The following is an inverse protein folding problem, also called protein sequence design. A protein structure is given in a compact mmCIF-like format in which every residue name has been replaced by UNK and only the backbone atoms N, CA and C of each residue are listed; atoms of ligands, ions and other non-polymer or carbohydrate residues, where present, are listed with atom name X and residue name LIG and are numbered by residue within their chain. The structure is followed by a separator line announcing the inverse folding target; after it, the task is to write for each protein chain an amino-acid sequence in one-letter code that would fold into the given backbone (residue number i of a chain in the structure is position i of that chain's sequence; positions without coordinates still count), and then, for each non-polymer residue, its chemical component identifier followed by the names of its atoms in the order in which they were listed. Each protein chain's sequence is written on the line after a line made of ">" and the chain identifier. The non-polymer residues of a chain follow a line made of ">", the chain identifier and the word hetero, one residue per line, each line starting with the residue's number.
data_IF_683326809327
#
_entry.id   IF_683326809327
#
_cell.length_a   1.000
_cell.length_b   1.000
_cell.length_c   1.000
_cell.angle_alpha   90.00
_cell.angle_beta   90.00
_cell.angle_gamma   90.00
#
_symmetry.space_group_name_H-M   'P 1'
#
loop_
_entity.id
_entity.type
_entity.pdbx_description
1 polymer ?
#
# COMPACT_ATOMS: atom_id res chain seq x y z
N UNK A 1 -22.52 -44.83 -34.92
CA UNK A 1 -21.89 -46.15 -34.59
C UNK A 1 -21.09 -45.16 -33.24
N UNK A 2 -20.48 -46.30 -31.92
CA UNK A 2 -20.84 -47.12 -31.03
C UNK A 2 -19.91 -46.80 -29.91
N UNK A 3 -20.93 -46.82 -28.37
CA UNK A 3 -22.56 -46.41 -28.06
C UNK A 3 -21.76 -45.21 -26.98
N UNK A 4 -22.41 -44.82 -26.10
CA UNK A 4 -23.90 -45.20 -25.46
C UNK A 4 -23.88 -45.76 -23.80
N UNK A 5 -23.59 -45.17 -22.74
CA UNK A 5 -24.23 -45.37 -21.12
C UNK A 5 -24.28 -44.24 -20.89
N UNK A 6 -25.75 -44.14 -20.07
CA UNK A 6 -26.67 -44.97 -18.84
C UNK A 6 -25.76 -44.76 -17.81
N UNK A 7 -26.37 -44.61 -16.75
CA UNK A 7 -27.51 -43.49 -16.51
C UNK A 7 -28.00 -43.52 -14.91
N UNK A 8 -27.99 -42.48 -13.90
CA UNK A 8 -28.75 -42.32 -12.65
C UNK A 8 -29.25 -40.82 -12.57
N UNK A 9 -30.28 -41.23 -12.75
CA UNK A 9 -31.40 -39.90 -12.69
C UNK A 9 -31.37 -40.06 -10.71
N UNK A 10 -31.08 -38.79 -10.13
CA UNK A 10 -31.20 -38.46 -9.33
C UNK A 10 -32.20 -37.29 -9.01
N UNK A 11 -33.34 -36.86 -9.00
CA UNK A 11 -34.40 -35.82 -8.91
C UNK A 11 -34.41 -35.66 -7.75
N UNK A 12 -33.22 -34.50 -7.09
CA UNK A 12 -33.58 -34.20 -5.66
C UNK A 12 -33.14 -32.51 -5.98
N UNK A 13 -34.70 -32.06 -6.21
CA UNK A 13 -34.90 -30.63 -6.21
C UNK A 13 -34.62 -29.54 -4.90
N UNK A 14 -33.48 -29.26 -4.75
CA UNK A 14 -33.48 -27.94 -3.49
C UNK A 14 -32.45 -27.30 -4.26
N UNK A 15 -32.53 -26.11 -3.71
CA UNK A 15 -32.60 -24.54 -3.79
C UNK A 15 -31.10 -24.54 -4.02
N UNK A 16 -30.97 -23.69 -5.17
CA UNK A 16 -29.17 -23.05 -5.41
C UNK A 16 -28.55 -22.26 -4.32
N UNK A 17 -27.57 -22.85 -3.89
CA UNK A 17 -26.78 -22.45 -2.88
C UNK A 17 -25.51 -22.79 -2.92
N UNK A 18 -25.24 -22.48 -4.36
CA UNK A 18 -23.49 -22.73 -4.47
C UNK A 18 -23.27 -21.30 -4.25
N UNK A 19 -22.69 -20.86 -2.66
CA UNK A 19 -21.77 -20.14 -2.91
C UNK A 19 -20.33 -20.25 -3.09
N UNK A 20 -20.63 -20.31 -4.23
CA UNK A 20 -18.93 -20.07 -4.92
C UNK A 20 -17.86 -19.28 -4.11
N UNK A 21 -16.81 -19.61 -3.31
CA UNK A 21 -15.76 -19.44 -2.47
C UNK A 21 -15.24 -17.98 -3.19
N UNK A 22 -15.62 -17.10 -2.72
CA UNK A 22 -15.38 -15.50 -3.63
C UNK A 22 -13.96 -15.21 -4.10
N UNK A 23 -13.70 -14.93 -5.31
CA UNK A 23 -13.17 -14.90 -5.53
C UNK A 23 -12.99 -12.86 -5.50
N UNK A 24 -12.37 -12.74 -4.38
CA UNK A 24 -12.60 -10.96 -4.14
C UNK A 24 -11.70 -10.24 -4.50
N UNK A 25 -12.38 -9.47 -5.41
CA UNK A 25 -11.69 -8.81 -6.14
C UNK A 25 -10.64 -7.89 -5.59
N UNK A 26 -9.14 -8.17 -6.12
CA UNK A 26 -8.35 -7.39 -5.18
C UNK A 26 -8.47 -6.38 -5.57
N UNK A 27 -8.74 -5.34 -6.82
CA UNK A 27 -8.65 -4.11 -6.86
C UNK A 27 -9.41 -3.06 -5.78
N UNK A 28 -10.77 -3.58 -6.16
CA UNK A 28 -11.72 -3.33 -5.15
C UNK A 28 -11.53 -2.99 -3.76
N UNK A 29 -10.84 -4.12 -3.31
CA UNK A 29 -10.49 -4.12 -1.95
C UNK A 29 -9.22 -3.01 -1.36
N UNK A 30 -8.81 -2.36 -2.56
CA UNK A 30 -7.64 -1.40 -2.33
C UNK A 30 -8.20 -0.19 -2.94
N UNK A 31 -8.68 0.06 -3.90
CA UNK A 31 -9.01 1.62 -4.27
C UNK A 31 -10.50 1.87 -2.97
N UNK A 32 -11.30 1.24 -2.37
CA UNK A 32 -11.82 1.60 -1.39
C UNK A 32 -11.25 1.40 -0.02
N UNK A 33 -9.55 1.32 0.00
CA UNK A 33 -9.12 1.76 1.59
C UNK A 33 -7.71 2.37 1.51
N UNK A 34 -8.06 3.68 2.11
CA UNK A 34 -7.78 4.56 2.91
C UNK A 34 -6.25 4.60 3.41
N UNK A 35 -5.94 3.55 3.62
CA UNK A 35 -4.58 3.05 4.17
C UNK A 35 -3.53 2.80 2.95
N UNK A 36 -3.84 2.68 1.91
CA UNK A 36 -2.79 3.13 0.55
C UNK A 36 -2.88 4.54 -0.03
N UNK A 37 -1.57 4.75 -0.35
CA UNK A 37 -1.54 6.18 -1.66
C UNK A 37 -1.70 5.29 -3.00
N UNK A 38 -2.61 5.81 -3.51
CA UNK A 38 -3.01 5.29 -5.16
C UNK A 38 -2.25 6.77 -6.00
N UNK A 39 -1.34 5.85 -7.01
CA UNK A 39 -0.65 6.47 -7.61
C UNK A 39 -1.20 5.67 -8.97
N UNK A 40 -1.75 6.76 -10.20
CA UNK A 40 -1.62 6.37 -11.32
C UNK A 40 -1.60 6.98 -12.30
N UNK A 41 -1.33 6.68 -13.49
CA UNK A 41 -0.72 7.35 -14.67
C UNK A 41 -1.05 6.69 -16.15
N UNK A 42 -1.48 7.13 -17.01
CA UNK A 42 -1.95 6.64 -18.59
C UNK A 42 -0.86 6.62 -19.17
N UNK A 43 -0.20 5.98 -20.04
CA UNK A 43 1.22 5.89 -20.58
C UNK A 43 1.17 6.99 -22.00
N UNK A 44 1.82 7.74 -22.40
CA UNK A 44 1.86 8.63 -23.01
C UNK A 44 1.09 10.24 -22.50
N UNK A 45 0.72 10.05 -21.46
CA UNK A 45 0.63 11.01 -20.67
C UNK A 45 1.70 11.85 -20.11
N UNK A 46 1.49 13.21 -20.10
CA UNK A 46 1.90 13.84 -18.94
C UNK A 46 1.24 14.10 -17.80
N UNK A 47 -0.17 13.69 -17.36
CA UNK A 47 -0.62 13.71 -15.96
C UNK A 47 -0.50 12.52 -15.16
N UNK A 48 0.14 12.71 -13.79
CA UNK A 48 0.37 11.81 -12.95
C UNK A 48 -0.73 12.04 -11.60
N UNK A 49 -1.93 11.37 -11.62
CA UNK A 49 -2.29 10.98 -10.67
C UNK A 49 -1.68 10.35 -8.88
N UNK A 50 -1.91 11.26 -8.02
CA UNK A 50 -1.96 10.83 -6.59
C UNK A 50 -2.51 11.30 -5.78
N UNK A 51 -3.60 10.17 -4.97
CA UNK A 51 -4.55 10.22 -4.11
C UNK A 51 -5.39 11.11 -4.97
N UNK A 52 -6.01 11.16 -6.42
CA UNK A 52 -6.99 12.25 -6.74
C UNK A 52 -6.61 13.19 -7.20
N UNK A 53 -5.26 13.67 -6.64
CA UNK A 53 -5.24 14.48 -7.42
C UNK A 53 -3.89 14.60 -8.57
N UNK A 54 -4.36 15.65 -9.11
CA UNK A 54 -3.01 15.38 -10.74
C UNK A 54 -2.20 16.31 -10.70
N UNK A 55 -1.10 15.65 -11.17
CA UNK A 55 0.31 16.51 -11.10
C UNK A 55 0.72 16.50 -11.96
N UNK A 56 1.57 17.46 -12.93
CA UNK A 56 1.74 17.45 -14.34
C UNK A 56 3.02 17.18 -14.42
N UNK A 57 3.35 16.24 -15.10
CA UNK A 57 5.15 15.71 -15.19
C UNK A 57 5.60 16.51 -16.38
N UNK A 58 6.97 16.40 -16.10
CA UNK A 58 7.75 17.34 -17.93
C UNK A 58 7.86 16.60 -19.07
N UNK A 59 7.28 15.15 -19.05
CA UNK A 59 7.83 14.55 -20.07
C UNK A 59 6.74 13.02 -19.37
N UNK A 60 6.02 12.80 -20.40
CA UNK A 60 4.98 10.89 -20.67
C UNK A 60 6.29 9.80 -20.43
N UNK A 61 5.21 9.42 -19.29
CA UNK A 61 6.13 7.65 -19.14
C UNK A 61 5.73 7.25 -20.61
N UNK A 62 6.53 5.66 -20.93
CA UNK A 62 6.37 5.52 -22.26
C UNK A 62 6.57 4.00 -22.15
N UNK A 63 6.35 3.03 -23.36
CA UNK A 63 6.82 1.44 -23.40
C UNK A 63 8.18 1.75 -23.99
N UNK A 64 9.43 1.15 -23.29
CA UNK A 64 10.79 0.51 -23.98
C UNK A 64 9.94 0.16 -25.53
N UNK A 65 11.10 0.02 -26.49
CA UNK A 65 11.78 -1.34 -27.61
C UNK A 65 11.54 -2.45 -27.16
N UNK A 66 11.99 -3.06 -25.69
CA UNK A 66 12.03 -4.12 -24.76
C UNK A 66 10.85 -4.45 -24.09
N UNK A 67 9.52 -3.76 -24.04
CA UNK A 67 8.41 -3.54 -23.41
C UNK A 67 8.52 -2.93 -22.04
N UNK A 68 9.71 -2.57 -21.04
CA UNK A 68 8.88 -2.21 -20.07
C UNK A 68 8.59 -0.63 -20.30
N UNK A 69 7.59 -0.71 -18.87
CA UNK A 69 6.84 0.66 -18.63
C UNK A 69 8.56 1.87 -18.27
N UNK A 70 8.56 3.33 -18.84
CA UNK A 70 9.70 3.85 -18.47
C UNK A 70 9.00 4.84 -17.92
N UNK A 71 10.18 5.45 -16.93
CA UNK A 71 8.85 6.53 -15.98
C UNK A 71 10.21 7.67 -15.73
N UNK A 72 9.91 9.07 -15.63
CA UNK A 72 11.09 9.89 -15.35
C UNK A 72 11.20 9.95 -14.03
N UNK A 73 12.49 9.73 -13.71
CA UNK A 73 13.38 9.38 -12.40
C UNK A 73 12.62 10.63 -11.76
N UNK A 74 12.69 11.70 -11.64
CA UNK A 74 11.86 12.21 -10.42
C UNK A 74 10.80 12.42 -10.40
N UNK A 75 9.91 12.73 -11.52
CA UNK A 75 8.28 12.15 -11.33
C UNK A 75 7.80 10.99 -10.10
N UNK A 76 8.12 9.78 -10.46
CA UNK A 76 8.06 8.75 -10.05
C UNK A 76 8.80 8.62 -8.90
N UNK A 77 9.76 9.37 -8.07
CA UNK A 77 10.26 9.30 -6.95
C UNK A 77 9.81 10.09 -6.13
N UNK A 78 9.34 11.28 -6.64
CA UNK A 78 8.03 12.58 -6.20
C UNK A 78 7.06 12.06 -5.14
N UNK A 79 6.93 11.11 -6.39
CA UNK A 79 5.20 10.10 -6.28
C UNK A 79 5.48 8.82 -5.18
N UNK A 80 6.50 8.29 -4.72
CA UNK A 80 6.97 7.16 -4.52
C UNK A 80 7.78 7.69 -2.67
N UNK A 81 7.27 8.98 -2.60
CA UNK A 81 8.11 9.48 -0.94
C UNK A 81 6.77 10.31 -0.72
N UNK A 82 7.01 10.03 1.03
CA UNK A 82 6.06 10.94 1.44
C UNK A 82 6.81 12.41 2.29
N UNK A 83 8.08 12.28 2.23
CA UNK A 83 8.91 13.57 2.63
C UNK A 83 9.75 14.08 1.04
N UNK A 84 10.01 15.04 1.05
CA UNK A 84 11.09 15.18 -0.20
C UNK A 84 12.62 14.66 -0.24
N UNK A 85 12.50 13.76 -1.32
CA UNK A 85 13.79 12.96 -1.32
C UNK A 85 14.91 13.85 -2.22
N UNK A 86 16.05 13.57 -2.30
CA UNK A 86 17.00 14.11 -3.18
C UNK A 86 17.28 13.37 -4.40
N UNK A 87 17.43 14.03 -5.90
CA UNK A 87 17.55 13.13 -7.22
C UNK A 87 18.72 13.81 -7.54
N UNK A 88 20.02 13.62 -7.29
CA UNK A 88 21.27 14.36 -7.58
C UNK A 88 21.71 13.60 -9.03
N UNK A 89 22.36 14.59 -9.90
CA UNK A 89 22.53 13.68 -11.43
C UNK A 89 24.18 14.25 -11.55
N UNK A 90 24.94 13.17 -11.33
CA UNK A 90 26.48 13.22 -11.81
C UNK A 90 26.80 13.16 -13.20
N UNK A 91 26.67 14.49 -14.14
CA UNK A 91 27.10 14.07 -15.68
C UNK A 91 28.02 13.63 -16.20
N UNK A 92 29.30 13.91 -15.80
CA UNK A 92 30.77 13.34 -15.83
C UNK A 92 30.57 12.06 -15.64
N UNK A 93 30.03 11.42 -14.56
CA UNK A 93 29.92 9.98 -14.32
C UNK A 93 28.29 8.87 -15.02
N UNK A 94 27.77 9.73 -15.95
CA UNK A 94 26.66 9.12 -16.23
C UNK A 94 25.77 8.88 -14.95
N UNK A 95 25.71 9.10 -13.65
CA UNK A 95 25.16 8.44 -12.43
C UNK A 95 23.85 9.48 -11.92
N UNK A 96 22.74 9.01 -11.63
CA UNK A 96 21.82 9.43 -10.84
C UNK A 96 22.49 8.77 -9.47
N UNK A 97 22.03 9.83 -8.25
CA UNK A 97 22.09 9.04 -7.06
C UNK A 97 20.41 9.57 -6.59
N UNK A 98 19.79 8.49 -5.81
CA UNK A 98 17.96 9.12 -5.27
C UNK A 98 18.64 8.86 -3.76
N UNK A 99 18.05 9.99 -2.84
CA UNK A 99 18.72 9.59 -1.43
C UNK A 99 17.01 10.15 -0.44
N UNK A 100 16.74 9.11 -0.28
CA UNK A 100 15.43 8.97 0.83
C UNK A 100 15.25 8.47 2.50
N UNK A 101 15.70 9.28 3.51
CA UNK A 101 15.94 9.02 4.56
C UNK A 101 17.57 7.93 4.34
N UNK A 102 17.53 7.45 4.71
CA UNK A 102 18.62 6.23 5.09
C UNK A 102 19.00 5.35 3.72
N UNK A 103 18.18 5.60 2.70
CA UNK A 103 17.69 4.49 1.39
C UNK A 103 18.93 6.13 -0.02
N UNK A 104 20.05 5.01 -0.02
CA UNK A 104 20.45 5.07 -1.12
C UNK A 104 20.55 4.50 -2.29
N UNK A 105 20.10 5.23 -3.61
CA UNK A 105 19.53 4.08 -4.76
C UNK A 105 20.87 5.01 -5.41
N UNK A 106 21.88 4.74 -6.12
CA UNK A 106 22.50 4.77 -7.43
C UNK A 106 22.36 4.00 -8.85
N UNK A 107 21.78 4.88 -9.69
CA UNK A 107 22.01 4.56 -11.81
C UNK A 107 22.98 4.84 -12.17
N UNK A 108 23.23 3.90 -12.23
CA UNK A 108 24.52 4.56 -13.73
C UNK A 108 23.65 4.26 -15.24
N UNK A 109 23.80 5.44 -15.75
CA UNK A 109 22.47 4.98 -17.44
C UNK A 109 23.29 4.69 -18.22
N UNK A 110 22.49 3.85 -18.88
CA UNK A 110 22.92 2.43 -19.66
C UNK A 110 23.61 0.99 -18.92
N UNK A 111 23.37 0.90 -17.61
CA UNK A 111 23.48 -0.12 -16.89
C UNK A 111 22.77 -0.71 -16.11
N UNK A 112 22.09 -2.22 -16.59
CA UNK A 112 21.08 -2.89 -15.72
C UNK A 112 21.29 -3.02 -14.26
N UNK A 113 22.55 -3.09 -13.51
CA UNK A 113 22.55 -2.90 -12.43
C UNK A 113 22.80 -1.47 -11.96
N UNK A 114 21.66 -1.45 -10.42
CA UNK A 114 21.12 -0.21 -9.91
C UNK A 114 21.74 -1.08 -8.62
N UNK A 115 22.15 0.22 -7.51
CA UNK A 115 22.72 -0.31 -6.31
C UNK A 115 21.90 0.12 -5.22
N UNK A 116 20.96 -0.37 -4.41
CA UNK A 116 20.79 0.16 -3.49
C UNK A 116 21.51 0.03 -1.81
N UNK A 117 21.85 1.33 -1.20
CA UNK A 117 22.95 0.94 -0.29
C UNK A 117 24.08 0.40 -0.50
N UNK A 118 24.52 0.41 -1.67
CA UNK A 118 25.50 -0.03 -1.72
C UNK A 118 25.63 -1.84 -2.57
N UNK A 119 24.54 -2.08 -1.93
CA UNK A 119 23.81 -3.89 -2.52
C UNK A 119 23.70 -3.98 -3.95
N UNK A 120 24.03 -4.44 -4.85
CA UNK A 120 23.66 -5.11 -6.48
C UNK A 120 22.53 -5.37 -6.94
N UNK A 121 21.36 -4.53 -7.80
CA UNK A 121 20.04 -5.14 -8.31
C UNK A 121 20.48 -4.95 -9.38
N UNK A 122 19.61 -6.13 -10.22
CA UNK A 122 19.64 -6.22 -11.43
C UNK A 122 18.18 -5.76 -12.22
N UNK A 123 17.72 -4.79 -12.85
CA UNK A 123 16.88 -4.29 -13.58
C UNK A 123 16.71 -4.85 -14.73
N UNK A 124 15.19 -5.11 -15.31
CA UNK A 124 14.48 -5.74 -16.30
C UNK A 124 14.79 -5.05 -17.55
N UNK A 125 15.72 -3.73 -17.49
CA UNK A 125 15.95 -2.89 -18.83
C UNK A 125 17.12 -1.88 -18.07
N UNK A 126 17.93 -1.35 -18.87
CA UNK A 126 18.93 0.00 -18.36
C UNK A 126 18.17 1.03 -17.88
N UNK A 127 18.19 1.89 -17.31
CA UNK A 127 18.04 3.63 -17.18
C UNK A 127 18.65 4.07 -18.23
N UNK A 128 17.48 5.24 -18.88
CA UNK A 128 17.99 5.88 -20.02
C UNK A 128 18.14 7.23 -19.98
N UNK A 129 18.54 8.23 -20.84
CA UNK A 129 18.38 9.68 -21.10
C UNK A 129 17.28 9.83 -22.54
N UNK A 130 16.47 10.56 -22.33
CA UNK A 130 15.48 10.64 -23.57
C UNK A 130 14.89 12.16 -23.70
N UNK A 131 14.69 12.78 -24.05
CA UNK A 131 14.39 14.29 -24.32
C UNK A 131 14.54 15.32 -23.11
N UNK A 132 16.18 15.24 -22.63
CA UNK A 132 16.45 16.15 -21.52
C UNK A 132 16.46 15.47 -20.46
N UNK A 133 15.35 13.94 -20.49
CA UNK A 133 14.93 13.86 -18.77
C UNK A 133 15.82 12.37 -18.56
N UNK A 134 15.53 11.97 -17.60
CA UNK A 134 16.19 10.52 -17.27
C UNK A 134 15.25 9.77 -16.61
N UNK A 135 14.86 8.63 -17.10
CA UNK A 135 13.83 7.50 -17.21
C UNK A 135 14.96 6.11 -16.82
N UNK A 136 13.51 5.31 -16.12
CA UNK A 136 13.81 4.06 -14.84
C UNK A 136 12.80 3.36 -15.11
N UNK A 137 13.49 2.10 -15.73
CA UNK A 137 11.97 1.25 -15.36
C UNK A 137 11.37 1.34 -14.23
N UNK A 138 10.03 1.59 -14.12
CA UNK A 138 8.61 1.77 -13.24
C UNK A 138 8.80 0.78 -12.46
N UNK A 139 8.83 -0.51 -12.66
CA UNK A 139 8.99 -1.69 -11.78
C UNK A 139 10.26 -1.65 -10.50
N UNK A 140 11.30 -1.63 -11.59
CA UNK A 140 12.35 -2.06 -10.92
C UNK A 140 12.78 -0.90 -9.57
N UNK A 141 12.22 0.23 -10.16
CA UNK A 141 12.43 1.44 -9.04
C UNK A 141 11.11 0.98 -7.56
N UNK A 142 9.80 0.45 -8.13
CA UNK A 142 8.93 0.52 -7.27
C UNK A 142 9.49 -0.83 -6.27
N UNK A 143 10.40 -1.78 -6.73
CA UNK A 143 10.95 -2.56 -6.10
C UNK A 143 12.35 -2.32 -5.33
N UNK A 144 12.99 -1.14 -5.71
CA UNK A 144 13.73 -0.59 -4.82
C UNK A 144 13.17 0.58 -3.61
N UNK A 145 12.08 0.64 -3.64
CA UNK A 145 11.16 1.13 -2.36
C UNK A 145 10.20 0.21 -1.95
N UNK A 146 10.35 -1.23 -1.69
CA UNK A 146 9.70 -2.47 -1.64
C UNK A 146 8.51 -2.55 -1.72
N UNK A 147 7.90 -2.24 -2.80
CA UNK A 147 6.55 -2.28 -3.23
C UNK A 147 6.51 -3.40 -4.33
N UNK A 148 5.88 -4.94 -3.58
CA UNK A 148 5.59 -5.55 -4.37
C UNK A 148 4.63 -5.89 -6.00
N UNK A 149 5.12 -6.84 -6.67
CA UNK A 149 4.42 -6.87 -7.66
C UNK A 149 2.92 -7.08 -7.91
N UNK A 150 2.18 -7.39 -6.72
CA UNK A 150 0.65 -7.28 -6.30
C UNK A 150 -0.14 -5.89 -5.86
N UNK A 151 0.92 -5.01 -6.17
CA UNK A 151 0.80 -3.76 -6.06
C UNK A 151 0.84 -3.01 -7.05
N UNK A 152 1.52 -3.33 -8.30
CA UNK A 152 1.78 -2.67 -9.51
C UNK A 152 0.64 -3.16 -10.77
N UNK A 153 -0.38 -2.80 -10.68
CA UNK A 153 -1.11 -3.18 -11.69
C UNK A 153 -1.07 -2.85 -12.84
N UNK A 154 -1.70 -3.31 -13.87
CA UNK A 154 -1.32 -3.05 -15.27
C UNK A 154 -2.79 -3.27 -15.84
N UNK A 155 -3.48 -1.99 -16.54
CA UNK A 155 -4.60 -1.94 -17.67
C UNK A 155 -4.16 -1.90 -18.73
N UNK A 156 -4.28 -2.97 -19.46
CA UNK A 156 -4.12 -3.23 -21.01
C UNK A 156 -4.65 -2.48 -21.83
N UNK A 157 -5.99 -2.19 -21.67
CA UNK A 157 -7.14 -1.63 -22.68
C UNK A 157 -6.86 -0.26 -22.58
N UNK A 158 -6.56 0.13 -21.38
CA UNK A 158 -6.78 1.60 -21.06
C UNK A 158 -5.40 2.10 -21.41
N UNK A 159 -4.12 1.73 -21.18
CA UNK A 159 -2.57 1.98 -20.75
C UNK A 159 -2.86 2.76 -20.08
N UNK A 160 -2.99 2.21 -18.82
CA UNK A 160 -2.75 2.54 -17.11
C UNK A 160 -2.16 1.85 -16.74
N UNK A 161 -0.97 2.45 -15.85
CA UNK A 161 -0.43 2.08 -14.44
C UNK A 161 -1.16 1.80 -13.27
N UNK A 162 -1.03 1.10 -12.28
CA UNK A 162 -1.87 1.83 -11.01
C UNK A 162 -0.91 1.06 -10.28
N UNK A 163 -0.44 2.15 -8.77
CA UNK A 163 0.87 1.39 -7.71
C UNK A 163 0.27 1.82 -6.60
N UNK A 164 -0.45 0.78 -6.01
CA UNK A 164 -0.56 0.70 -4.88
C UNK A 164 0.70 1.32 -3.70
N UNK A 165 0.50 1.99 -2.45
CA UNK A 165 1.78 2.42 -2.40
C UNK A 165 1.73 2.27 -0.44
N UNK A 166 1.92 1.33 0.54
CA UNK A 166 1.56 1.69 2.01
C UNK A 166 2.68 3.08 2.26
N UNK A 167 2.79 3.89 1.72
CA UNK A 167 2.85 5.44 2.04
C UNK A 167 2.50 6.14 2.87
N UNK A 168 1.65 5.44 3.70
CA UNK A 168 0.65 5.99 5.09
C UNK A 168 1.28 5.61 6.15
N UNK A 169 2.73 4.79 6.16
CA UNK A 169 3.86 3.81 7.23
C UNK A 169 4.77 3.31 6.14
N UNK A 170 5.93 4.04 6.34
CA UNK A 170 7.02 4.07 5.49
C UNK A 170 7.91 2.84 6.04
N UNK A 171 8.80 2.41 5.41
CA UNK A 171 8.75 0.83 5.59
C UNK A 171 10.02 0.49 6.61
N UNK A 172 9.84 0.84 7.36
CA UNK A 172 11.00 0.21 8.80
C UNK A 172 10.18 -0.71 9.49
N UNK A 173 8.54 0.06 9.57
CA UNK A 173 7.37 -0.68 10.95
C UNK A 173 7.57 -1.91 10.19
N UNK A 174 7.43 -2.29 8.75
CA UNK A 174 6.66 -3.99 8.17
C UNK A 174 7.35 -4.85 8.36
N UNK A 175 8.53 -4.68 9.06
CA UNK A 175 8.96 -6.51 9.78
C UNK A 175 8.56 -6.91 10.39
N UNK A 176 8.71 -6.05 11.94
CA UNK A 176 7.95 -7.07 13.13
C UNK A 176 6.62 -6.58 13.46
N UNK A 177 6.06 -5.60 12.48
CA UNK A 177 4.64 -5.59 12.67
C UNK A 177 3.49 -5.79 11.54
N UNK A 178 2.74 -6.34 11.46
CA UNK A 178 1.64 -6.70 10.49
C UNK A 178 -0.11 -5.43 10.98
N UNK A 179 0.02 -5.06 9.39
CA UNK A 179 -0.90 -3.95 9.59
C UNK A 179 -2.39 -4.44 9.44
N UNK A 180 -3.03 -3.95 10.65
CA UNK A 180 -4.31 -4.65 10.73
C UNK A 180 -5.54 -3.99 9.94
N UNK A 181 -6.42 -4.56 8.65
CA UNK A 181 -7.47 -3.48 7.97
C UNK A 181 -8.41 -2.89 9.07
N UNK A 182 -8.41 -1.64 8.15
CA UNK A 182 -9.26 -0.67 9.14
C UNK A 182 -10.21 0.62 7.72
N UNK A 183 -11.04 1.22 7.92
CA UNK A 183 -11.45 2.33 7.46
C UNK A 183 -11.00 3.22 8.10
N UNK A 184 -10.60 3.32 9.74
CA UNK A 184 -9.98 4.24 10.16
C UNK A 184 -8.82 5.44 9.05
N UNK A 185 -9.15 6.73 9.55
CA UNK A 185 -8.45 7.41 8.69
C UNK A 185 -7.29 7.87 9.73
N UNK A 186 -7.78 8.04 10.81
CA UNK A 186 -6.19 8.68 11.96
C UNK A 186 -5.60 7.77 12.69
N UNK A 187 -6.31 7.04 13.17
CA UNK A 187 -5.55 6.03 13.90
C UNK A 187 -5.39 4.74 13.01
N UNK A 188 -4.37 4.06 12.85
CA UNK A 188 -4.36 2.38 12.06
C UNK A 188 -4.19 1.74 13.44
N UNK A 189 -4.80 0.27 13.58
CA UNK A 189 -4.03 -0.89 14.22
C UNK A 189 -2.65 -1.86 13.69
N UNK A 190 -2.11 -1.78 14.48
CA UNK A 190 -0.97 -3.18 14.04
C UNK A 190 -0.59 -3.96 14.99
N UNK A 191 -0.21 -5.14 14.64
CA UNK A 191 0.27 -6.35 15.28
C UNK A 191 1.69 -6.82 15.42
N UNK A 192 2.42 -6.93 16.67
CA UNK A 192 3.77 -7.66 16.93
C UNK A 192 3.61 -9.08 16.55
N UNK A 193 5.22 -9.08 16.53
CA UNK A 193 5.16 -11.13 16.65
C UNK A 193 4.90 -11.52 17.59
N UNK A 194 4.47 -11.02 18.37
CA UNK A 194 3.83 -11.23 19.99
C UNK A 194 2.31 -11.47 20.00
N UNK A 195 1.56 -10.32 19.12
CA UNK A 195 0.37 -10.78 18.75
C UNK A 195 -0.37 -9.44 19.45
N UNK A 196 0.51 -8.66 20.47
CA UNK A 196 0.09 -7.43 21.03
C UNK A 196 -0.09 -6.52 19.90
N UNK A 197 -1.52 -5.68 20.34
CA UNK A 197 -1.96 -5.04 19.25
C UNK A 197 -1.47 -3.47 19.64
N UNK A 198 -1.10 -2.34 18.98
CA UNK A 198 -0.63 -1.37 19.02
C UNK A 198 -1.42 -0.48 17.81
N UNK A 199 -0.84 1.22 18.33
CA UNK A 199 -1.92 1.88 16.93
C UNK A 199 -0.74 3.57 16.43
N UNK A 200 -0.84 3.57 15.41
CA UNK A 200 -0.18 4.12 14.22
C UNK A 200 -1.06 5.29 13.80
N UNK A 201 -0.68 6.70 13.64
CA UNK A 201 -1.30 7.57 13.35
C UNK A 201 -1.35 7.67 11.84
N UNK A 202 -1.62 8.93 10.99
CA UNK A 202 -1.84 9.18 9.32
C UNK A 202 -0.68 9.32 8.79
N UNK A 203 0.26 8.53 9.61
CA UNK A 203 1.94 8.72 8.74
C UNK A 203 2.84 7.74 9.60
N UNK A 204 2.90 6.95 10.01
CA UNK A 204 3.06 5.77 11.01
C UNK A 204 4.11 6.04 12.20
N UNK A 205 3.46 7.20 12.97
CA UNK A 205 3.97 7.59 14.08
C UNK A 205 3.56 6.79 15.12
N UNK A 206 3.90 5.95 15.87
CA UNK A 206 3.72 5.11 17.02
C UNK A 206 2.67 6.28 18.03
N UNK A 207 0.98 5.86 17.95
CA UNK A 207 0.31 6.04 19.06
C UNK A 207 0.22 5.77 20.01
N UNK A 208 0.20 4.44 20.06
CA UNK A 208 0.21 3.49 20.89
C UNK A 208 0.99 2.00 20.90
N UNK A 209 2.00 2.23 22.02
CA UNK A 209 2.90 0.76 21.63
C UNK A 209 2.02 -0.78 21.63
N UNK A 210 2.71 -1.45 21.22
CA UNK A 210 2.10 -2.81 21.19
C UNK A 210 1.74 -3.88 22.59
N UNK A 211 0.79 -3.18 22.82
CA UNK A 211 0.63 -3.09 24.32
C UNK A 211 -1.06 -4.02 24.94
N UNK A 212 -2.12 -3.90 24.02
CA UNK A 212 -3.46 -4.75 24.23
C UNK A 212 -3.57 -5.94 23.60
N UNK A 213 -3.82 -6.92 24.07
CA UNK A 213 -4.13 -8.21 24.13
C UNK A 213 -5.49 -8.67 22.76
N UNK A 214 -6.34 -7.74 22.86
CA UNK A 214 -7.43 -7.01 21.88
C UNK A 214 -7.28 -5.74 21.34
N UNK A 215 -8.01 -5.55 20.03
CA UNK A 215 -8.26 -4.10 20.05
C UNK A 215 -9.30 -3.95 18.87
N UNK A 216 -10.11 -3.55 19.07
CA UNK A 216 -11.39 -2.43 18.20
C UNK A 216 -11.53 -1.19 18.00
N UNK A 217 -11.69 -0.84 16.56
CA UNK A 217 -11.90 -0.11 16.33
C UNK A 217 -13.31 0.28 16.24
N UNK A 218 -14.47 1.17 15.98
CA UNK A 218 -15.74 1.36 16.53
C UNK A 218 -16.26 1.53 15.43
N UNK A 219 -16.48 0.86 13.70
CA UNK A 219 -16.70 2.01 12.13
C UNK A 219 -17.56 1.23 11.74
N UNK A 220 -18.65 1.17 12.46
CA UNK A 220 -20.26 0.82 11.51
C UNK A 220 -21.00 1.48 11.23
N UNK A 221 -20.94 2.60 11.04
CA UNK A 221 -21.42 3.55 9.66
C UNK A 221 -20.61 5.10 9.81
N UNK A 222 -20.81 5.54 8.60
CA UNK A 222 -20.25 6.50 7.98
C UNK A 222 -19.82 7.91 8.58
N UNK A 223 -20.15 8.12 10.06
CA UNK A 223 -19.79 9.29 10.76
C UNK A 223 -18.72 8.76 11.39
N UNK A 224 -17.32 9.28 12.48
CA UNK A 224 -16.52 8.39 13.09
C UNK A 224 -17.14 8.95 14.34
N UNK A 225 -17.01 7.04 14.87
CA UNK A 225 -17.22 7.42 16.44
C UNK A 225 -16.32 7.94 17.10
N UNK A 226 -15.74 9.40 17.37
CA UNK A 226 -14.88 10.24 17.76
C UNK A 226 -13.94 9.70 18.08
N UNK A 227 -13.16 9.15 17.16
CA UNK A 227 -11.83 9.11 16.91
C UNK A 227 -11.16 7.94 18.39
N UNK A 228 -12.06 7.17 18.66
CA UNK A 228 -11.86 6.33 19.57
C UNK A 228 -11.84 4.89 19.65
N UNK A 229 -10.80 3.79 20.38
CA UNK A 229 -10.58 2.84 20.05
C UNK A 229 -11.47 1.97 21.44
N UNK A 230 -11.83 0.81 21.44
CA UNK A 230 -12.43 -0.17 22.71
C UNK A 230 -11.03 -1.08 22.34
N UNK A 231 -10.29 -0.90 23.37
CA UNK A 231 -8.62 -2.01 24.21
C UNK A 231 -9.08 -2.48 25.00
N UNK A 232 -8.34 -3.91 25.12
CA UNK A 232 -8.59 -5.02 25.88
C UNK A 232 -6.77 -5.48 26.23
N UNK A 233 -6.64 -5.37 28.06
CA UNK A 233 -5.66 -5.52 28.59
C UNK A 233 -6.00 -6.09 29.11
N UNK A 234 -4.92 -7.60 29.61
CA UNK A 234 -5.48 -8.45 30.70
C UNK A 234 -6.37 -9.17 31.21
N UNK A 235 -7.20 -9.31 29.58
CA UNK A 235 -9.01 -9.43 29.79
C UNK A 235 -9.50 -8.64 30.30
N UNK A 236 -9.08 -7.26 30.55
CA UNK A 236 -10.13 -6.19 30.88
C UNK A 236 -10.20 -5.40 29.54
N UNK A 237 -11.49 -4.76 29.41
CA UNK A 237 -11.46 -3.54 28.65
C UNK A 237 -11.56 -2.04 28.98
N UNK A 238 -11.24 -1.38 28.59
CA UNK A 238 -11.01 0.02 28.16
C UNK A 238 -11.43 1.11 27.04
N UNK A 239 -11.17 2.17 26.55
CA UNK A 239 -11.07 3.52 25.52
C UNK A 239 -10.10 3.96 25.35
N UNK A 240 -9.08 4.06 24.46
CA UNK A 240 -8.31 5.22 24.44
C UNK A 240 -8.92 6.08 23.06
N UNK A 241 -8.28 7.28 23.20
CA UNK A 241 -8.26 8.33 21.92
C UNK A 241 -7.04 8.40 20.73
N UNK A 242 -7.60 9.03 19.57
CA UNK A 242 -6.94 9.14 18.73
C UNK A 242 -5.48 9.58 19.09
N UNK A 243 -5.05 10.04 20.29
CA UNK A 243 -3.25 10.36 20.35
C UNK A 243 -3.17 8.91 21.62
N UNK A 244 -3.52 8.26 21.67
CA UNK A 244 -3.19 7.21 22.42
C UNK A 244 -3.71 7.01 24.22
N UNK A 245 -4.15 8.00 24.17
CA UNK A 245 -4.78 8.31 25.84
C UNK A 245 -5.76 7.62 26.35
N UNK A 246 -5.30 7.07 27.51
CA UNK A 246 -6.43 6.45 28.12
C UNK A 246 -7.79 6.98 28.74
N UNK A 247 -8.57 6.76 28.09
CA UNK A 247 -9.71 7.75 28.59
C UNK A 247 -10.64 6.55 29.87
N UNK A 248 -10.53 5.76 29.21
CA UNK A 248 -11.15 4.62 30.26
C UNK A 248 -10.03 3.46 30.33
N UNK A 249 -10.17 3.43 31.89
CA UNK A 249 -8.57 2.62 32.24
C UNK A 249 -9.38 0.88 31.97
N UNK A 250 -8.63 -0.05 31.51
CA UNK A 250 -9.19 -1.64 31.49
C UNK A 250 -9.19 -2.28 32.68
N UNK A 251 -10.55 -1.96 32.75
CA UNK A 251 -11.67 -2.17 34.17
C UNK A 251 -12.31 -3.11 34.00
N UNK A 252 -12.92 -3.20 32.96
CA UNK A 252 -14.64 -3.68 32.41
C UNK A 252 -14.17 -5.01 31.61
N UNK A 253 -15.34 -6.15 32.11
CA UNK A 253 -15.64 -7.55 31.63
C UNK A 253 -16.06 -7.36 30.26
N UNK A 254 -16.28 -6.24 30.12
CA UNK A 254 -17.09 -5.97 28.74
C UNK A 254 -17.59 -3.87 28.19
N UNK A 255 -16.74 -4.04 26.82
CA UNK A 255 -17.37 -2.62 26.62
C UNK A 255 -17.81 -2.54 25.17
N UNK A 256 -19.07 -1.99 25.36
CA UNK A 256 -19.51 -1.91 24.12
C UNK A 256 -19.91 -0.58 23.03
N UNK A 257 -19.65 0.27 22.01
CA UNK A 257 -20.13 1.17 21.65
C UNK A 257 -21.46 1.13 21.33
N UNK A 258 -22.58 2.16 21.91
CA UNK A 258 -24.08 1.73 20.77
C UNK A 258 -24.57 2.75 20.43
N UNK A 259 -23.62 4.20 20.24
CA UNK A 259 -23.66 5.42 19.28
C UNK A 259 -22.82 6.50 19.70
N UNK A 260 -22.17 7.21 19.02
CA UNK A 260 -21.65 8.41 19.13
C UNK A 260 -20.10 8.06 19.83
N UNK A 261 -20.03 9.07 21.29
CA UNK A 261 -19.00 8.98 22.56
C UNK A 261 -20.30 7.72 23.81
N UNK A 262 -21.08 7.34 23.50
CA UNK A 262 -22.20 6.42 24.90
C UNK A 262 -21.15 4.89 24.26
N UNK A 263 -20.93 4.33 25.64
CA UNK A 263 -20.52 2.85 25.66
C UNK A 263 -21.61 2.34 27.05
N UNK A 264 -21.86 1.11 26.69
CA UNK A 264 -22.15 0.18 28.05
C UNK A 264 -20.98 -0.91 28.27
#
# INVERSE_FOLDING_TARGET
>A
MKKFLLSVMCFISIISSNVFAGEQNFDQLKDNNKLYRNISLKIGSNILNIDGTENIMDSPAYISNSGYTMMPVRSIVDALTSKKAHVDWYPDKNKVIIIYEEKTIDLTIGSDIMYINGIEYSMGTPAEISKDRIFIPLRDLCHAFKISDDNILWNEKDSIVQIYTNLKYDNEFATDYKIIPTYSESIVPFVNSEGYIGYIDNKGNIISEPVWDKAYITSDTDEFNNNRAIVRKNNKYGIIDNKGNIIVSPLYNYIKNVYDNYYI
#
